data_IF_058983966639
#
_entry.id   IF_058983966639
#
_cell.length_a   1.000
_cell.length_b   1.000
_cell.length_c   1.000
_cell.angle_alpha   90.00
_cell.angle_beta   90.00
_cell.angle_gamma   90.00
#
_symmetry.space_group_name_H-M   'P 1'
#
loop_
_entity.id
_entity.type
_entity.pdbx_description
1 polymer ?
#
# COMPACT_ATOMS: atom_id res chain seq x y z
N UNK A 1 -4.21 -45.81 20.13
CA UNK A 1 -3.38 -44.87 20.58
C UNK A 1 -3.46 -43.83 19.91
N UNK A 2 -4.18 -42.40 20.72
CA UNK A 2 -4.24 -41.26 20.27
C UNK A 2 -2.94 -40.91 19.70
N UNK A 3 -2.68 -40.16 18.39
CA UNK A 3 -1.55 -39.48 18.25
C UNK A 3 -1.59 -38.31 19.02
N UNK A 4 -0.93 -37.74 19.69
CA UNK A 4 -1.04 -36.34 20.37
C UNK A 4 -0.46 -35.40 18.83
N UNK A 5 -1.61 -34.65 18.49
CA UNK A 5 -1.45 -33.57 17.68
C UNK A 5 0.00 -32.78 17.66
N UNK A 6 0.75 -32.99 16.55
CA UNK A 6 1.47 -32.48 15.67
C UNK A 6 2.11 -30.78 15.36
N UNK A 7 0.35 -30.39 15.47
CA UNK A 7 -0.07 -28.69 14.71
C UNK A 7 0.48 -28.16 16.08
N UNK A 8 0.58 -28.66 17.14
CA UNK A 8 1.60 -27.64 18.03
C UNK A 8 2.66 -27.59 18.13
N UNK A 9 3.64 -28.16 17.59
CA UNK A 9 4.78 -28.39 17.36
C UNK A 9 5.50 -27.56 16.05
N UNK A 10 4.56 -27.81 14.79
CA UNK A 10 4.72 -26.29 14.12
C UNK A 10 4.00 -25.02 14.15
N UNK A 11 3.18 -24.79 14.45
CA UNK A 11 3.07 -23.05 15.06
C UNK A 11 3.82 -22.54 16.07
N UNK A 12 4.68 -23.63 16.96
CA UNK A 12 5.76 -23.01 17.82
C UNK A 12 6.77 -22.42 17.45
N UNK A 13 7.43 -23.05 15.30
CA UNK A 13 8.52 -23.21 15.27
C UNK A 13 8.59 -22.14 14.30
N UNK A 14 7.27 -21.62 13.44
CA UNK A 14 7.06 -20.60 12.76
C UNK A 14 7.34 -18.86 13.17
N UNK A 15 6.06 -19.10 14.87
CA UNK A 15 6.00 -17.76 15.59
C UNK A 15 7.22 -16.94 15.70
N UNK A 16 8.60 -17.61 16.30
CA UNK A 16 9.44 -16.68 16.59
C UNK A 16 10.06 -15.63 14.88
N UNK A 17 10.15 -16.39 13.66
CA UNK A 17 10.50 -16.26 12.72
C UNK A 17 9.49 -15.11 12.21
N UNK A 18 8.34 -15.00 12.64
CA UNK A 18 7.51 -14.06 12.23
C UNK A 18 7.37 -13.22 12.90
N UNK A 19 8.05 -12.40 13.98
CA UNK A 19 8.24 -11.63 14.87
C UNK A 19 9.55 -10.72 14.91
N UNK A 20 10.49 -11.67 14.02
CA UNK A 20 11.66 -11.06 13.70
C UNK A 20 11.45 -10.52 12.56
N UNK A 21 10.68 -10.71 11.81
CA UNK A 21 10.43 -10.35 10.12
C UNK A 21 9.48 -9.05 10.35
N UNK A 22 8.56 -9.15 11.43
CA UNK A 22 7.67 -8.08 11.86
C UNK A 22 8.88 -7.07 12.85
N UNK A 23 9.68 -7.00 13.33
CA UNK A 23 10.23 -6.41 14.25
C UNK A 23 11.85 -5.81 12.98
N UNK A 24 11.90 -6.31 12.10
CA UNK A 24 12.73 -6.02 10.97
C UNK A 24 11.92 -4.79 10.27
N UNK A 25 10.91 -5.40 9.86
CA UNK A 25 9.63 -4.25 8.96
C UNK A 25 9.55 -3.06 9.63
N UNK A 26 9.60 -2.92 11.60
CA UNK A 26 9.15 -1.95 12.29
C UNK A 26 10.36 -0.90 12.30
N UNK A 27 11.69 -1.93 12.47
CA UNK A 27 12.78 -1.14 12.47
C UNK A 27 12.99 0.06 11.48
N UNK A 28 13.05 -0.96 10.14
CA UNK A 28 13.18 -0.15 8.82
C UNK A 28 12.00 0.86 8.56
N UNK A 29 10.91 0.80 8.69
CA UNK A 29 9.95 2.00 9.13
C UNK A 29 10.54 3.31 9.62
N UNK A 30 10.27 3.05 11.24
CA UNK A 30 11.05 3.61 12.23
C UNK A 30 12.02 4.69 11.31
N UNK A 31 13.16 3.77 10.87
CA UNK A 31 14.30 4.37 10.49
C UNK A 31 14.77 5.93 9.34
N UNK A 32 13.48 4.97 8.39
CA UNK A 32 12.98 5.92 7.21
C UNK A 32 12.34 7.26 7.50
N UNK A 33 11.16 6.87 8.66
CA UNK A 33 10.55 8.04 8.63
C UNK A 33 11.78 9.21 9.64
N UNK A 34 12.73 8.49 10.45
CA UNK A 34 13.79 9.39 10.93
C UNK A 34 14.92 10.20 10.66
N UNK A 35 14.87 9.19 9.19
CA UNK A 35 15.84 9.85 7.83
C UNK A 35 15.20 11.32 7.04
N UNK A 36 13.92 10.77 7.16
CA UNK A 36 12.91 12.20 6.28
C UNK A 36 13.15 13.91 7.43
N UNK A 37 13.12 13.02 9.16
CA UNK A 37 13.12 14.42 9.50
C UNK A 37 14.36 14.79 9.95
N UNK A 38 15.55 14.35 9.39
CA UNK A 38 16.98 14.36 9.50
C UNK A 38 17.46 15.08 7.88
N UNK A 39 16.25 15.33 7.10
CA UNK A 39 16.56 15.79 5.46
C UNK A 39 17.09 17.14 5.88
N UNK A 40 16.24 17.90 5.89
CA UNK A 40 17.35 19.52 6.05
C UNK A 40 18.70 19.58 6.79
N UNK A 41 19.52 18.38 7.70
CA UNK A 41 20.20 18.65 8.07
C UNK A 41 21.54 17.58 7.35
N UNK A 42 20.77 16.58 6.66
CA UNK A 42 21.34 16.23 5.48
C UNK A 42 21.72 17.23 3.75
N UNK A 43 20.94 17.63 3.48
CA UNK A 43 20.87 18.89 2.43
C UNK A 43 20.70 20.15 3.18
N UNK A 44 21.43 21.12 3.30
CA UNK A 44 21.68 22.38 3.84
C UNK A 44 21.19 23.48 2.76
N UNK A 45 19.81 24.08 3.09
CA UNK A 45 19.08 24.89 2.45
C UNK A 45 20.00 25.82 1.25
N UNK A 46 19.98 25.52 -0.35
CA UNK A 46 20.75 25.71 -1.00
C UNK A 46 19.97 25.43 -2.08
N UNK A 47 20.03 26.59 -3.09
CA UNK A 47 19.52 27.02 -4.63
C UNK A 47 19.76 26.07 -5.20
N UNK A 48 21.04 25.57 -5.63
CA UNK A 48 21.93 24.60 -6.26
C UNK A 48 20.65 23.60 -6.68
N UNK A 49 20.76 22.97 -7.74
CA UNK A 49 20.16 22.23 -8.28
C UNK A 49 20.26 20.86 -7.88
N UNK A 50 21.76 20.85 -7.65
CA UNK A 50 22.20 19.84 -6.63
C UNK A 50 21.59 19.12 -5.31
N UNK A 51 21.21 20.29 -5.23
CA UNK A 51 20.62 20.19 -3.43
C UNK A 51 18.98 19.93 -3.60
N UNK A 52 18.43 20.30 -4.66
CA UNK A 52 16.97 20.26 -4.87
C UNK A 52 16.77 18.81 -5.50
N UNK A 53 17.87 18.16 -6.47
CA UNK A 53 17.89 17.08 -6.56
C UNK A 53 18.19 16.03 -5.79
N UNK A 54 18.89 16.32 -4.41
CA UNK A 54 19.28 15.42 -3.64
C UNK A 54 18.24 15.14 -2.69
N UNK A 55 17.66 15.95 -2.36
CA UNK A 55 16.21 16.04 -1.46
C UNK A 55 15.56 15.27 -2.30
N UNK A 56 15.22 15.43 -3.41
CA UNK A 56 14.30 15.02 -4.23
C UNK A 56 14.38 13.32 -4.50
N UNK A 57 15.72 12.81 -4.33
CA UNK A 57 16.20 11.90 -4.85
C UNK A 57 16.05 10.96 -3.37
N UNK A 58 16.54 11.96 -2.21
CA UNK A 58 15.90 10.99 -0.90
C UNK A 58 15.10 10.42 0.04
N UNK A 59 13.93 11.70 -0.79
CA UNK A 59 12.31 11.92 -0.42
C UNK A 59 11.85 10.50 -1.30
N UNK A 60 11.86 10.43 -2.31
CA UNK A 60 11.24 9.38 -3.54
C UNK A 60 12.11 7.98 -2.92
N UNK A 61 13.24 7.63 -2.41
CA UNK A 61 13.93 6.94 -1.90
C UNK A 61 13.53 5.99 -1.03
N UNK A 62 13.41 6.99 0.14
CA UNK A 62 12.54 6.63 1.50
C UNK A 62 11.02 6.40 1.14
N UNK A 63 10.01 7.29 0.24
CA UNK A 63 8.95 6.87 -0.27
C UNK A 63 8.78 5.51 -0.39
N UNK A 64 9.56 5.19 -1.52
CA UNK A 64 9.62 3.65 -2.21
C UNK A 64 10.13 2.45 -1.12
N UNK A 65 10.89 3.13 0.20
CA UNK A 65 11.13 1.93 1.56
C UNK A 65 9.95 1.96 2.03
N UNK A 66 9.14 2.92 2.51
CA UNK A 66 7.94 3.13 2.60
C UNK A 66 6.93 2.19 2.79
N UNK A 67 6.87 2.33 1.28
CA UNK A 67 6.03 1.22 0.23
C UNK A 67 6.27 0.34 0.26
N UNK A 68 7.78 -0.50 0.22
CA UNK A 68 8.03 -1.56 0.11
C UNK A 68 7.81 -2.15 1.47
N UNK A 69 7.88 -1.32 2.75
CA UNK A 69 8.09 -2.21 4.14
C UNK A 69 6.24 -2.53 4.27
N UNK A 70 5.73 -1.77 3.96
CA UNK A 70 4.06 -1.73 4.28
C UNK A 70 3.86 -2.75 3.57
N UNK A 71 4.09 -3.34 2.06
CA UNK A 71 3.50 -4.53 1.14
C UNK A 71 4.53 -5.83 2.01
N UNK A 72 5.52 -5.41 2.50
CA UNK A 72 6.22 -6.63 3.20
C UNK A 72 5.36 -7.01 4.43
N UNK A 73 5.10 -6.12 5.19
CA UNK A 73 4.15 -6.40 6.60
C UNK A 73 2.51 -6.72 6.63
N UNK A 74 1.98 -5.89 5.10
CA UNK A 74 0.52 -6.35 4.69
C UNK A 74 0.87 -7.71 4.19
N UNK A 75 1.98 -8.27 3.66
CA UNK A 75 2.35 -9.71 3.31
C UNK A 75 2.48 -10.90 4.49
N UNK A 76 3.47 -10.58 5.40
CA UNK A 76 3.70 -11.30 6.64
C UNK A 76 1.97 -11.26 7.11
N UNK A 77 1.26 -10.03 7.08
CA UNK A 77 0.04 -10.82 7.89
C UNK A 77 -0.66 -11.36 6.94
N UNK A 78 -0.95 -11.47 5.75
CA UNK A 78 -1.61 -12.23 4.92
C UNK A 78 -1.84 -14.22 4.62
N UNK A 79 0.33 -13.77 5.47
CA UNK A 79 0.83 -15.30 5.80
C UNK A 79 0.36 -16.16 6.48
N UNK A 80 0.43 -15.23 7.87
CA UNK A 80 -0.07 -15.68 9.01
C UNK A 80 -1.68 -15.94 9.14
N UNK A 81 -2.82 -15.18 8.66
CA UNK A 81 -3.92 -15.33 8.49
C UNK A 81 -4.47 -16.61 7.80
N UNK A 82 -3.69 -16.79 6.74
CA UNK A 82 -3.92 -18.11 5.91
C UNK A 82 -3.75 -19.78 5.78
N UNK A 83 -3.08 -19.77 6.91
CA UNK A 83 -2.57 -21.27 7.43
C UNK A 83 -1.66 -21.41 6.28
N UNK A 84 -0.86 -20.67 5.56
CA UNK A 84 0.22 -21.02 4.59
C UNK A 84 1.06 -21.14 5.41
N UNK A 85 2.07 -22.44 4.37
CA UNK A 85 3.25 -23.20 5.77
C UNK A 85 4.35 -21.89 5.02
N UNK A 86 4.68 -21.16 6.18
CA UNK A 86 6.20 -20.49 6.53
C UNK A 86 7.27 -21.01 6.11
N UNK A 87 7.18 -22.29 5.39
CA UNK A 87 8.63 -23.11 5.56
C UNK A 87 8.94 -22.53 3.75
N UNK A 88 8.15 -22.58 3.03
CA UNK A 88 8.26 -22.42 1.58
C UNK A 88 9.23 -21.40 1.36
N UNK A 89 8.85 -20.15 1.94
CA UNK A 89 9.63 -18.85 1.68
C UNK A 89 10.44 -18.58 2.01
N UNK A 90 12.23 -18.30 1.50
CA UNK A 90 13.13 -17.94 2.57
C UNK A 90 13.25 -16.56 3.11
N UNK A 91 13.59 -16.50 4.66
CA UNK A 91 13.20 -15.03 4.97
C UNK A 91 14.20 -14.22 4.35
N UNK A 92 15.14 -14.34 3.78
CA UNK A 92 15.58 -13.04 2.83
C UNK A 92 14.92 -12.48 1.93
N UNK A 93 13.47 -13.20 1.57
CA UNK A 93 12.76 -12.35 0.70
C UNK A 93 11.93 -10.99 1.21
N UNK A 94 12.20 -11.13 2.61
CA UNK A 94 11.50 -10.02 3.40
C UNK A 94 12.39 -9.40 3.29
N UNK A 95 13.75 -9.50 3.90
CA UNK A 95 14.77 -8.67 4.39
C UNK A 95 15.39 -8.13 3.20
N UNK A 96 15.06 -8.41 1.76
CA UNK A 96 15.39 -7.36 0.85
C UNK A 96 14.29 -6.58 0.28
N UNK A 97 13.10 -6.92 0.80
CA UNK A 97 11.84 -5.64 0.11
C UNK A 97 12.39 -4.34 0.82
N UNK A 98 12.69 -4.09 1.53
CA UNK A 98 12.84 -2.43 1.74
C UNK A 98 13.54 -1.90 0.91
N UNK A 99 14.98 -2.81 0.60
CA UNK A 99 16.07 -2.13 0.35
C UNK A 99 15.47 -2.20 -1.45
N UNK A 100 15.05 -2.92 -2.19
CA UNK A 100 14.56 -3.14 -3.21
C UNK A 100 13.44 -1.99 -3.65
N UNK A 101 12.70 -1.76 -2.59
CA UNK A 101 11.75 -0.41 -2.27
C UNK A 101 12.63 1.00 -2.54
N UNK A 102 13.47 1.05 -2.06
CA UNK A 102 14.39 2.33 -1.90
C UNK A 102 14.76 2.09 -3.22
N UNK A 103 15.48 1.48 -4.25
CA UNK A 103 16.06 1.00 -5.04
C UNK A 103 14.49 1.11 -6.26
N UNK A 104 13.81 0.51 -5.96
CA UNK A 104 12.95 1.49 -7.20
C UNK A 104 12.53 2.71 -7.25
N UNK A 105 12.44 3.48 -5.99
CA UNK A 105 12.07 5.03 -5.48
C UNK A 105 13.12 5.55 -6.55
N UNK A 106 14.19 5.34 -6.17
CA UNK A 106 15.73 5.94 -6.77
C UNK A 106 15.10 5.72 -8.48
N UNK A 107 15.05 4.47 -8.83
CA UNK A 107 14.77 4.27 -10.15
C UNK A 107 13.58 5.33 -10.79
N UNK A 108 12.35 5.39 -10.00
CA UNK A 108 11.76 6.09 -10.47
C UNK A 108 11.78 7.25 -11.14
N UNK A 109 12.54 7.97 -9.99
CA UNK A 109 12.53 9.67 -9.71
C UNK A 109 14.33 9.89 -11.10
N UNK A 110 14.94 8.67 -11.28
CA UNK A 110 15.67 8.93 -12.51
C UNK A 110 15.36 8.82 -14.12
N UNK A 111 14.10 7.79 -13.77
CA UNK A 111 12.78 7.85 -15.15
C UNK A 111 12.45 8.96 -15.70
N UNK A 112 12.01 9.73 -14.82
CA UNK A 112 11.00 10.75 -14.49
C UNK A 112 11.86 12.31 -14.53
N UNK A 113 12.61 12.42 -13.38
CA UNK A 113 13.43 14.23 -13.07
C UNK A 113 14.93 13.93 -14.24
N UNK A 114 15.21 13.01 -14.55
CA UNK A 114 16.53 12.74 -15.50
C UNK A 114 16.61 13.39 -16.70
N UNK A 115 15.22 12.53 -17.58
CA UNK A 115 14.77 12.98 -18.96
C UNK A 115 14.02 14.37 -18.73
N UNK A 116 13.62 14.59 -17.72
CA UNK A 116 12.81 16.34 -17.73
C UNK A 116 14.04 17.34 -17.18
N UNK A 117 15.05 17.04 -16.60
CA UNK A 117 16.45 17.91 -16.71
C UNK A 117 16.96 17.68 -17.91
N UNK A 118 17.53 16.77 -18.24
CA UNK A 118 18.24 17.11 -20.31
C UNK A 118 17.31 17.82 -20.89
N UNK A 119 15.97 17.97 -20.83
CA UNK A 119 15.30 18.51 -21.75
C UNK A 119 15.31 19.88 -21.26
N UNK A 120 15.22 20.59 -20.31
CA UNK A 120 15.57 21.80 -19.37
C UNK A 120 16.94 22.43 -19.82
N UNK A 121 17.92 21.77 -19.27
CA UNK A 121 19.42 21.85 -20.08
C UNK A 121 19.76 21.99 -21.15
N UNK A 122 19.05 20.97 -22.21
CA UNK A 122 18.87 21.05 -23.88
C UNK A 122 18.28 22.24 -24.54
N UNK A 123 17.25 22.59 -23.84
CA UNK A 123 16.21 24.13 -24.07
C UNK A 123 17.70 25.41 -23.64
N UNK A 124 18.12 25.02 -22.83
CA UNK A 124 18.74 26.68 -22.36
C UNK A 124 20.07 26.39 -23.59
N UNK A 125 20.71 25.02 -23.23
CA UNK A 125 21.98 25.10 -24.40
C UNK A 125 21.50 25.65 -26.22
N UNK A 126 20.24 25.44 -26.32
CA UNK A 126 19.75 25.56 -27.55
C UNK A 126 19.56 27.32 -27.59
N UNK A 127 18.81 27.83 -26.95
CA UNK A 127 18.74 29.57 -26.48
C UNK A 127 20.34 29.92 -26.37
N UNK A 128 21.32 29.64 -25.79
CA UNK A 128 22.54 30.30 -26.04
C UNK A 128 22.89 29.70 -27.17
N UNK A 129 23.17 28.83 -27.85
CA UNK A 129 23.24 28.69 -29.43
C UNK A 129 22.57 29.31 -30.34
N UNK A 130 21.15 29.93 -29.85
CA UNK A 130 21.04 30.36 -31.50
C UNK A 130 20.98 31.70 -31.08
N UNK A 131 21.06 32.31 -29.94
CA UNK A 131 21.81 33.66 -29.24
C UNK A 131 22.80 34.09 -30.12
N UNK A 132 23.72 32.85 -30.25
CA UNK A 132 25.34 32.97 -30.79
C UNK A 132 25.17 33.31 -32.47
N UNK A 133 24.10 32.39 -32.58
CA UNK A 133 23.94 32.41 -34.58
C UNK A 133 23.40 33.81 -34.65
N UNK A 134 23.18 34.55 -34.11
CA UNK A 134 22.49 35.50 -34.45
C UNK A 134 21.30 36.13 -35.58
N UNK A 135 21.08 34.67 -35.11
CA UNK A 135 19.38 34.45 -36.07
C UNK A 135 18.18 34.62 -35.41
N UNK A 136 18.34 35.36 -34.20
CA UNK A 136 17.95 35.11 -33.06
C UNK A 136 15.86 36.23 -33.68
N UNK A 137 16.69 37.08 -34.41
CA UNK A 137 15.60 37.54 -34.60
C UNK A 137 14.26 36.97 -35.63
N UNK A 138 14.77 35.94 -36.49
CA UNK A 138 13.97 35.23 -37.50
C UNK A 138 13.16 33.93 -36.75
N UNK A 139 13.84 33.55 -35.63
CA UNK A 139 13.20 32.14 -34.65
C UNK A 139 12.64 32.94 -33.49
N UNK A 140 12.64 34.51 -33.02
CA UNK A 140 12.14 34.79 -31.93
C UNK A 140 11.21 34.18 -31.30
N UNK A 141 9.62 33.99 -32.32
CA UNK A 141 8.63 33.65 -31.41
C UNK A 141 8.98 32.49 -31.38
N UNK A 142 9.57 31.58 -31.82
CA UNK A 142 9.79 29.72 -31.54
C UNK A 142 11.09 30.10 -30.28
N UNK A 143 11.85 30.54 -29.67
CA UNK A 143 12.58 30.64 -28.45
C UNK A 143 11.85 31.18 -27.84
N UNK A 144 10.84 32.51 -27.92
CA UNK A 144 10.08 32.64 -26.74
C UNK A 144 9.09 31.75 -26.26
N UNK A 145 8.36 30.25 -27.23
CA UNK A 145 7.64 29.69 -26.77
C UNK A 145 8.23 28.32 -26.59
N UNK A 146 9.78 27.96 -26.73
CA UNK A 146 10.96 27.13 -26.08
C UNK A 146 11.30 27.35 -24.53
N UNK A 147 11.43 28.90 -24.54
CA UNK A 147 11.39 29.19 -23.34
C UNK A 147 10.45 29.67 -22.25
N UNK A 148 9.12 29.74 -23.13
CA UNK A 148 7.98 29.44 -22.17
C UNK A 148 7.65 28.18 -21.44
N UNK A 149 8.15 26.95 -22.10
CA UNK A 149 7.77 25.42 -22.03
C UNK A 149 9.55 25.39 -21.08
N UNK A 150 10.24 25.75 -21.22
CA UNK A 150 11.54 25.35 -20.04
C UNK A 150 11.24 26.64 -18.87
N UNK A 151 10.54 27.22 -18.87
CA UNK A 151 9.83 27.74 -17.76
C UNK A 151 9.07 27.20 -17.06
N UNK A 152 8.26 26.77 -17.76
CA UNK A 152 6.69 26.33 -16.98
C UNK A 152 7.56 24.66 -17.04
N UNK A 153 7.50 24.09 -17.29
CA UNK A 153 8.98 22.92 -17.14
C UNK A 153 9.56 22.85 -15.44
N UNK A 154 10.45 23.88 -15.73
CA UNK A 154 11.30 24.00 -14.23
C UNK A 154 10.15 24.33 -13.30
N UNK A 155 9.33 25.46 -13.39
CA UNK A 155 8.19 26.05 -12.29
C UNK A 155 7.46 24.31 -12.26
N UNK A 156 7.14 23.37 -13.24
CA UNK A 156 6.40 22.07 -12.91
C UNK A 156 7.27 21.15 -12.01
N UNK A 157 8.58 21.09 -12.52
CA UNK A 157 9.64 19.96 -11.89
C UNK A 157 9.74 20.22 -10.15
N UNK A 158 9.65 21.86 -9.65
CA UNK A 158 10.04 22.33 -8.41
C UNK A 158 8.27 22.58 -7.67
N UNK A 159 6.96 22.19 -8.61
CA UNK A 159 5.68 22.08 -8.35
C UNK A 159 6.12 20.92 -6.50
N UNK A 160 5.26 21.18 -5.84
CA UNK A 160 4.89 20.67 -4.86
C UNK A 160 3.99 19.34 -5.18
N UNK A 161 3.24 19.57 -6.69
CA UNK A 161 2.51 18.65 -7.08
C UNK A 161 3.47 17.63 -7.74
N UNK A 162 4.51 18.05 -7.91
CA UNK A 162 5.21 16.84 -9.18
C UNK A 162 5.96 15.87 -8.01
N UNK A 163 6.57 16.92 -7.25
CA UNK A 163 7.18 16.03 -5.90
C UNK A 163 6.54 15.22 -4.82
N UNK A 164 5.32 15.75 -4.86
CA UNK A 164 3.93 14.82 -4.10
C UNK A 164 3.75 13.11 -5.29
N UNK A 165 3.80 13.67 -6.48
CA UNK A 165 3.46 12.58 -7.60
C UNK A 165 5.11 11.55 -7.15
N UNK A 166 5.64 11.61 -7.72
CA UNK A 166 7.14 11.65 -7.52
C UNK A 166 6.80 10.00 -6.03
N UNK A 167 6.71 10.47 -5.07
CA UNK A 167 6.84 10.40 -3.81
C UNK A 167 5.55 9.11 -3.68
N UNK A 168 4.55 9.54 -4.51
CA UNK A 168 3.10 8.57 -4.50
C UNK A 168 3.55 7.42 -5.55
N UNK A 169 4.57 7.62 -6.45
CA UNK A 169 4.49 6.51 -8.02
C UNK A 169 5.74 6.16 -7.20
N UNK A 170 6.43 6.46 -6.44
CA UNK A 170 7.32 5.37 -5.62
C UNK A 170 7.49 4.56 -4.70
N UNK A 171 6.33 5.33 -3.42
CA UNK A 171 5.78 4.55 -3.15
C UNK A 171 4.54 3.16 -3.51
N UNK A 172 4.00 3.49 -4.84
CA UNK A 172 3.47 2.49 -5.33
C UNK A 172 4.29 1.67 -5.71
N UNK A 173 5.48 2.18 -6.30
CA UNK A 173 6.37 0.77 -7.16
C UNK A 173 7.01 0.19 -5.84
N UNK A 174 7.06 0.47 -5.43
CA UNK A 174 7.61 -0.07 -3.61
C UNK A 174 6.63 -1.42 -3.09
N UNK A 175 5.25 -0.78 -3.37
CA UNK A 175 4.59 -1.32 -2.79
C UNK A 175 3.75 -2.74 -3.88
N UNK A 176 4.08 -2.50 -5.10
CA UNK A 176 3.57 -3.26 -6.06
C UNK A 176 4.94 -4.17 -6.56
N UNK A 177 5.65 -4.15 -6.43
CA UNK A 177 7.55 -4.84 -6.64
C UNK A 177 7.31 -6.04 -6.70
N UNK A 178 6.42 -7.20 -5.56
CA UNK A 178 6.43 -8.45 -5.53
C UNK A 178 5.67 -8.81 -6.81
N UNK A 179 4.54 -8.25 -6.92
CA UNK A 179 3.49 -8.86 -8.06
C UNK A 179 4.05 -8.96 -9.15
N UNK A 180 5.53 -8.48 -9.78
CA UNK A 180 6.32 -8.92 -10.46
C UNK A 180 7.10 -10.06 -10.72
N UNK A 181 7.52 -10.10 -9.55
CA UNK A 181 7.98 -11.18 -8.70
C UNK A 181 7.41 -12.70 -8.70
N UNK A 182 6.04 -12.18 -8.69
CA UNK A 182 5.02 -13.72 -8.61
C UNK A 182 4.61 -14.10 -9.43
N UNK A 183 4.56 -13.21 -10.85
CA UNK A 183 4.62 -13.79 -11.90
C UNK A 183 5.34 -14.50 -12.86
N UNK A 184 6.90 -13.89 -11.96
CA UNK A 184 8.34 -14.60 -12.74
C UNK A 184 7.83 -16.14 -12.33
N UNK A 185 7.65 -15.99 -10.70
CA UNK A 185 7.57 -17.47 -10.07
C UNK A 185 6.73 -18.40 -10.82
N UNK A 186 5.37 -18.06 -10.95
CA UNK A 186 4.45 -18.59 -11.43
C UNK A 186 4.75 -19.82 -13.30
N UNK A 187 5.62 -18.61 -14.16
CA UNK A 187 6.05 -18.55 -15.31
C UNK A 187 7.29 -19.87 -15.27
N UNK A 188 8.05 -20.33 -13.61
CA UNK A 188 8.46 -21.24 -13.34
C UNK A 188 8.42 -22.39 -12.85
N UNK A 189 6.86 -22.25 -12.56
CA UNK A 189 6.16 -23.66 -11.89
C UNK A 189 5.31 -24.15 -12.20
N UNK A 190 5.30 -24.55 -13.47
CA UNK A 190 4.52 -25.61 -14.67
C UNK A 190 5.32 -26.57 -14.45
N UNK A 191 6.57 -26.74 -14.35
CA UNK A 191 7.25 -27.60 -13.96
C UNK A 191 6.91 -28.66 -12.80
N UNK A 192 5.69 -29.14 -12.58
CA UNK A 192 5.17 -30.15 -11.62
C UNK A 192 5.74 -31.12 -11.57
N UNK A 193 7.03 -31.45 -10.30
CA UNK A 193 7.17 -33.09 -9.88
C UNK A 193 6.26 -34.16 -9.82
N UNK A 194 5.70 -35.02 -10.29
CA UNK A 194 4.33 -35.53 -10.10
C UNK A 194 5.48 -36.99 -9.27
N UNK A 195 4.46 -37.05 -8.24
CA UNK A 195 4.74 -38.11 -7.22
C UNK A 195 5.19 -37.53 -5.76
N UNK A 196 4.78 -36.39 -5.33
CA UNK A 196 5.02 -36.42 -3.60
C UNK A 196 3.21 -36.83 -2.69
N UNK A 197 3.46 -38.46 -2.94
CA UNK A 197 2.77 -38.80 -2.15
C UNK A 197 2.71 -38.34 -0.74
N UNK A 198 1.21 -37.11 -0.51
CA UNK A 198 1.12 -36.85 0.62
C UNK A 198 0.57 -38.05 1.57
N UNK A 199 1.28 -38.75 2.39
CA UNK A 199 0.78 -39.35 3.52
C UNK A 199 0.59 -38.23 4.75
N UNK A 200 -0.69 -37.94 4.70
CA UNK A 200 -1.71 -37.44 5.50
C UNK A 200 -1.53 -37.47 6.43
N UNK A 201 -1.20 -37.84 7.58
CA UNK A 201 -1.89 -38.23 9.13
C UNK A 201 -3.01 -37.61 9.27
N UNK A 202 -4.41 -38.51 9.30
CA UNK A 202 -5.55 -38.30 9.61
C UNK A 202 -5.80 -36.98 10.64
N UNK A 203 -5.82 -35.89 10.33
CA UNK A 203 -6.62 -35.28 11.38
C UNK A 203 -8.09 -35.49 11.88
N UNK A 204 -7.93 -35.89 12.88
CA UNK A 204 -9.38 -36.92 13.06
C UNK A 204 -10.50 -35.32 13.05
N UNK A 205 -11.21 -35.32 11.90
CA UNK A 205 -11.94 -34.00 11.82
C UNK A 205 -13.06 -34.35 12.66
N UNK A 206 -12.95 -33.03 13.50
CA UNK A 206 -13.79 -32.76 14.41
C UNK A 206 -15.32 -32.86 14.40
N UNK A 207 -15.46 -32.20 13.24
CA UNK A 207 -16.86 -32.22 12.64
C UNK A 207 -17.38 -33.39 12.02
N UNK A 208 -16.40 -34.32 11.93
CA UNK A 208 -17.12 -35.90 11.19
C UNK A 208 -17.13 -36.87 12.67
N UNK A 209 -17.46 -36.26 13.89
CA UNK A 209 -17.78 -36.85 15.55
C UNK A 209 -18.99 -36.71 15.12
N UNK A 210 -19.71 -38.00 15.41
CA UNK A 210 -21.23 -37.62 15.92
C UNK A 210 -20.87 -36.31 17.06
N UNK A 211 -22.31 -35.61 16.74
CA UNK A 211 -22.09 -34.95 18.20
C UNK A 211 -22.78 -35.44 19.40
N UNK A 212 -23.41 -36.68 19.38
CA UNK A 212 -23.90 -37.72 20.43
C UNK A 212 -22.66 -38.63 20.93
N UNK A 213 -21.42 -38.44 20.39
CA UNK A 213 -20.41 -39.30 20.85
C UNK A 213 -19.96 -38.28 22.19
N UNK A 214 -19.63 -39.11 23.64
CA UNK A 214 -19.35 -38.37 24.61
C UNK A 214 -17.52 -37.83 24.35
N UNK A 215 -16.75 -38.15 23.50
CA UNK A 215 -15.67 -37.80 23.02
C UNK A 215 -15.68 -36.39 22.04
N UNK A 216 -16.95 -36.07 21.59
CA UNK A 216 -17.21 -34.50 20.87
C UNK A 216 -17.49 -33.83 22.15
N UNK A 217 -17.65 -33.63 22.84
CA UNK A 217 -18.16 -32.76 24.03
C UNK A 217 -16.95 -33.15 25.03
N UNK A 218 -16.27 -33.65 24.98
CA UNK A 218 -14.95 -33.54 25.77
C UNK A 218 -14.04 -32.80 24.76
N UNK A 219 -13.47 -33.13 23.72
CA UNK A 219 -12.59 -32.34 23.10
C UNK A 219 -13.31 -31.14 22.84
N UNK A 220 -15.08 -30.29 22.48
CA UNK A 220 -14.91 -29.11 22.69
C UNK A 220 -14.75 -28.39 23.78
N UNK A 221 -15.31 -28.87 24.86
CA UNK A 221 -14.80 -28.23 26.43
C UNK A 221 -13.47 -27.97 26.34
N UNK A 222 -12.51 -28.91 26.43
CA UNK A 222 -11.08 -28.61 26.14
C UNK A 222 -10.43 -27.15 25.21
N UNK A 223 -11.12 -27.99 24.14
CA UNK A 223 -11.07 -26.41 23.37
C UNK A 223 -11.45 -25.17 23.87
N UNK A 224 -12.80 -25.21 24.47
CA UNK A 224 -13.42 -24.24 24.84
C UNK A 224 -12.65 -23.04 25.93
N UNK A 225 -12.21 -24.14 27.18
CA UNK A 225 -11.50 -23.75 28.03
C UNK A 225 -9.61 -22.91 27.42
N UNK A 226 -9.44 -24.01 26.73
CA UNK A 226 -8.00 -23.51 26.22
C UNK A 226 -8.38 -22.03 25.50
N UNK A 227 -8.89 -21.29 24.25
CA UNK A 227 -9.86 -20.51 23.62
C UNK A 227 -9.73 -19.37 24.87
N UNK A 228 -10.53 -19.66 25.86
CA UNK A 228 -11.15 -18.74 27.36
C UNK A 228 -9.58 -18.40 27.19
N UNK A 229 -8.93 -19.11 28.16
CA UNK A 229 -7.38 -19.14 28.81
C UNK A 229 -6.31 -17.82 27.52
N UNK A 230 -6.57 -18.66 26.11
CA UNK A 230 -5.55 -17.60 25.41
C UNK A 230 -6.16 -16.30 25.38
N UNK A 231 -7.77 -16.27 25.54
CA UNK A 231 -8.15 -14.56 24.59
C UNK A 231 -7.81 -14.18 25.90
N UNK A 232 -8.17 -14.33 27.18
CA UNK A 232 -8.23 -13.46 28.14
C UNK A 232 -6.45 -13.09 28.51
N UNK A 233 -5.02 -13.92 28.14
CA UNK A 233 -3.96 -13.40 28.48
C UNK A 233 -3.48 -12.69 27.02
N UNK A 234 -3.52 -13.20 25.90
CA UNK A 234 -2.92 -12.59 25.00
C UNK A 234 -4.07 -11.39 24.30
N UNK A 235 -5.34 -11.54 24.27
CA UNK A 235 -6.72 -10.61 24.34
C UNK A 235 -6.23 -9.37 25.15
N UNK A 236 -6.06 -9.23 25.91
CA UNK A 236 -5.55 -7.94 26.97
C UNK A 236 -4.39 -7.85 26.19
N UNK A 237 -3.28 -8.67 26.12
CA UNK A 237 -1.77 -7.65 25.81
C UNK A 237 -2.29 -7.19 24.94
N UNK A 238 -2.97 -7.62 23.42
CA UNK A 238 -3.58 -6.67 22.06
C UNK A 238 -3.94 -5.22 22.66
N UNK A 239 -5.00 -5.40 23.89
CA UNK A 239 -5.36 -4.44 24.30
C UNK A 239 -4.42 -3.07 24.26
N UNK A 240 -3.45 -3.55 25.45
CA UNK A 240 -2.66 -2.35 25.63
C UNK A 240 -1.92 -2.09 24.62
N UNK A 241 -1.82 -3.11 23.81
CA UNK A 241 -0.66 -2.56 22.80
C UNK A 241 -1.44 -1.81 21.74
N UNK A 242 -2.60 -1.61 21.04
CA UNK A 242 -3.58 -1.26 20.78
C UNK A 242 -3.38 0.15 21.46
N UNK A 243 -3.93 0.08 22.53
CA UNK A 243 -3.85 1.35 23.52
C UNK A 243 -2.67 1.87 23.48
N UNK A 244 -1.23 1.81 23.45
CA UNK A 244 -0.25 2.63 23.16
C UNK A 244 -0.16 3.36 21.91
N UNK A 245 -0.31 2.26 20.93
CA UNK A 245 -0.12 2.99 19.52
C UNK A 245 -1.54 4.15 19.22
N UNK A 246 -2.60 3.77 20.07
CA UNK A 246 -3.56 5.16 20.02
C UNK A 246 -2.82 5.92 20.77
N UNK A 247 -2.31 6.00 21.74
CA UNK A 247 -1.53 7.47 22.56
C UNK A 247 -0.36 7.57 22.00
N UNK A 248 0.43 6.86 20.84
CA UNK A 248 1.36 7.40 20.09
C UNK A 248 0.96 7.82 18.68
N UNK A 249 -0.11 7.38 18.12
CA UNK A 249 -0.95 8.09 17.15
C UNK A 249 -1.41 9.83 17.33
N UNK A 250 -2.23 9.83 18.62
CA UNK A 250 -2.11 11.35 19.30
C UNK A 250 -1.07 11.85 19.76
N UNK A 251 -0.46 11.81 19.91
CA UNK A 251 1.23 12.06 20.53
C UNK A 251 1.43 12.79 18.64
N UNK A 252 1.83 11.94 17.60
CA UNK A 252 2.23 11.87 16.48
C UNK A 252 1.13 13.18 16.20
N UNK A 253 -0.16 13.21 15.85
CA UNK A 253 -1.40 13.93 15.57
C UNK A 253 -1.11 15.64 16.41
N UNK A 254 -0.57 15.58 17.52
CA UNK A 254 -0.58 16.33 18.05
C UNK A 254 0.71 17.33 17.73
N UNK A 255 1.76 16.56 17.48
CA UNK A 255 3.25 16.77 17.65
C UNK A 255 3.38 17.66 16.09
N UNK A 256 2.69 16.49 15.06
CA UNK A 256 2.55 16.93 13.91
C UNK A 256 1.47 18.58 13.21
N UNK A 257 0.28 18.81 14.30
CA UNK A 257 -0.40 19.57 14.34
C UNK A 257 0.83 20.60 14.66
N UNK A 258 1.62 20.71 15.52
CA UNK A 258 2.35 22.29 15.54
C UNK A 258 3.69 22.12 14.68
N UNK A 259 4.48 21.38 14.42
CA UNK A 259 5.03 21.34 13.96
C UNK A 259 4.49 22.10 12.21
N UNK A 260 3.43 21.40 11.98
CA UNK A 260 3.08 22.46 10.79
C UNK A 260 2.94 23.98 10.71
N UNK A 261 2.95 24.63 11.82
CA UNK A 261 3.40 26.01 11.71
C UNK A 261 4.89 26.25 11.62
N UNK A 262 5.31 25.56 12.50
CA UNK A 262 6.68 25.72 12.22
C UNK A 262 7.60 25.40 10.86
N UNK A 263 7.64 24.98 10.47
CA UNK A 263 7.56 23.94 9.08
C UNK A 263 6.91 24.70 8.11
N UNK A 264 5.82 25.43 8.13
CA UNK A 264 4.92 26.11 6.86
C UNK A 264 6.09 27.16 6.56
N UNK A 265 7.30 28.00 7.32
CA UNK A 265 8.51 28.43 6.58
C UNK A 265 10.25 27.28 6.16
N UNK A 266 9.76 26.49 6.00
CA UNK A 266 10.52 25.56 5.24
C UNK A 266 11.28 26.05 4.08
N UNK A 267 12.07 26.14 3.63
CA UNK A 267 12.38 25.90 1.58
C UNK A 267 11.97 25.04 1.15
N UNK A 268 11.95 23.47 1.88
CA UNK A 268 12.28 22.78 0.72
C UNK A 268 10.84 21.82 0.86
N UNK A 269 9.94 22.23 -0.30
CA UNK A 269 8.58 21.78 -0.37
C UNK A 269 8.53 20.51 -0.08
N UNK A 270 9.29 20.09 -0.12
CA UNK A 270 9.52 17.95 0.23
C UNK A 270 9.03 18.10 1.37
N UNK A 271 9.83 18.68 2.25
CA UNK A 271 10.01 18.75 4.02
C UNK A 271 8.60 18.59 4.59
N UNK A 272 7.68 20.10 3.99
CA UNK A 272 6.88 20.56 4.17
C UNK A 272 5.48 19.71 3.56
N UNK A 273 5.64 19.09 2.39
CA UNK A 273 4.86 18.29 2.37
C UNK A 273 4.12 17.07 3.23
N UNK A 274 5.90 16.07 3.63
CA UNK A 274 5.16 15.34 4.73
C UNK A 274 5.27 15.52 6.17
N UNK A 275 5.37 16.69 6.90
CA UNK A 275 5.04 17.15 7.86
C UNK A 275 3.44 17.29 7.96
N UNK A 276 3.36 18.29 6.88
CA UNK A 276 1.86 18.53 6.61
C UNK A 276 0.90 16.37 6.22
N UNK A 277 1.74 16.38 5.73
CA UNK A 277 1.36 14.47 5.90
C UNK A 277 1.10 13.51 7.25
N UNK A 278 1.56 14.49 8.24
CA UNK A 278 1.84 13.60 9.56
C UNK A 278 0.57 13.74 9.94
N UNK A 279 -0.39 14.30 10.51
CA UNK A 279 -1.48 14.61 11.18
C UNK A 279 -2.38 13.40 10.38
N UNK A 280 -2.17 13.58 8.99
CA UNK A 280 -3.20 12.51 8.37
C UNK A 280 -2.59 10.85 8.26
N UNK A 281 -1.33 10.85 8.34
CA UNK A 281 -0.79 9.61 8.75
C UNK A 281 -1.40 9.12 10.18
N UNK A 282 -0.90 10.09 11.26
CA UNK A 282 -1.59 9.57 12.07
C UNK A 282 -2.96 9.25 12.88
N UNK A 283 -3.72 9.77 11.64
CA UNK A 283 -5.73 9.55 11.76
C UNK A 283 -5.61 8.03 11.18
N UNK A 284 -4.85 8.18 10.02
CA UNK A 284 -5.03 6.59 9.81
C UNK A 284 -4.45 5.63 10.59
N UNK A 285 -3.31 6.04 11.58
CA UNK A 285 -2.61 4.96 12.15
C UNK A 285 -3.90 4.91 13.61
N UNK A 286 -4.55 5.84 13.88
CA UNK A 286 -5.66 5.34 14.90
C UNK A 286 -6.53 4.57 14.44
N UNK A 287 -7.31 4.84 12.46
CA UNK A 287 -7.90 3.92 12.25
C UNK A 287 -7.84 2.68 12.20
N UNK A 288 -6.35 2.14 11.96
CA UNK A 288 -6.03 1.00 12.28
C UNK A 288 -6.10 0.73 13.66
N UNK A 289 -5.58 1.08 14.66
CA UNK A 289 -6.32 1.14 16.04
C UNK A 289 -7.87 1.01 16.11
N UNK A 290 -8.34 1.11 15.62
CA UNK A 290 -9.68 0.95 15.71
C UNK A 290 -9.86 -0.56 15.37
N UNK A 291 -9.37 -0.44 13.54
CA UNK A 291 -9.61 -2.19 12.83
C UNK A 291 -9.00 -3.18 14.04
N UNK A 292 -7.61 -2.72 14.48
CA UNK A 292 -7.45 -4.00 15.67
C UNK A 292 -8.52 -4.20 17.15
N UNK A 293 -8.87 -3.32 17.23
CA UNK A 293 -9.85 -3.67 18.25
C UNK A 293 -11.36 -4.41 17.89
N UNK A 294 -11.62 -3.87 16.79
CA UNK A 294 -13.06 -4.69 16.09
C UNK A 294 -12.73 -5.35 15.60
N UNK A 295 -11.43 -6.33 14.95
CA UNK A 295 -11.01 -7.50 14.72
C UNK A 295 -10.71 -8.13 16.61
N UNK A 296 -10.08 -7.62 16.97
CA UNK A 296 -10.04 -8.53 18.35
C UNK A 296 -11.46 -8.86 19.28
N UNK A 297 -12.35 -8.21 19.08
CA UNK A 297 -14.01 -7.95 19.81
C UNK A 297 -14.67 -9.54 18.43
N UNK A 298 -14.33 -9.18 17.33
CA UNK A 298 -14.85 -10.05 16.72
C UNK A 298 -14.78 -11.63 16.68
N UNK A 299 -13.27 -11.94 16.99
CA UNK A 299 -12.69 -13.11 16.97
C UNK A 299 -12.98 -13.81 18.58
N UNK A 300 -12.99 -12.60 19.37
CA UNK A 300 -13.00 -12.65 20.72
C UNK A 300 -14.69 -13.06 21.40
N UNK A 301 -15.21 -12.60 21.08
CA UNK A 301 -16.94 -11.84 21.19
C UNK A 301 -17.83 -12.71 20.26
N UNK A 302 -17.60 -12.74 19.37
CA UNK A 302 -18.74 -13.53 18.12
C UNK A 302 -18.24 -14.86 18.01
N UNK A 303 -17.28 -14.24 16.95
CA UNK A 303 -16.68 -15.46 16.40
C UNK A 303 -15.97 -16.94 17.55
N UNK A 304 -15.14 -16.63 18.63
CA UNK A 304 -15.15 -17.40 19.60
C UNK A 304 -13.73 -18.08 19.24
N UNK A 305 -13.13 -17.45 17.85
CA UNK A 305 -12.19 -18.36 17.41
C UNK A 305 -10.89 -17.72 17.68
N UNK A 306 -10.66 -17.34 18.82
CA UNK A 306 -8.91 -16.24 19.10
C UNK A 306 -8.17 -17.57 18.84
N UNK A 307 -7.72 -17.30 17.84
CA UNK A 307 -6.17 -17.89 17.56
C UNK A 307 -4.56 -17.03 17.62
N UNK A 308 -3.51 -17.83 18.06
CA UNK A 308 -2.32 -17.06 18.06
C UNK A 308 -1.73 -16.90 17.06
N UNK A 309 -2.49 -17.41 15.95
CA UNK A 309 -2.04 -17.15 13.85
C UNK A 309 -2.41 -16.25 13.94
N UNK A 310 -3.75 -15.77 14.49
CA UNK A 310 -3.72 -13.82 14.42
C UNK A 310 -2.89 -12.62 14.68
N UNK A 311 -2.21 -13.13 15.92
CA UNK A 311 -1.57 -12.36 16.76
C UNK A 311 -0.95 -11.35 16.10
N UNK A 312 -0.32 -11.76 15.04
CA UNK A 312 0.52 -11.07 14.30
C UNK A 312 -0.39 -9.77 13.19
N UNK A 313 -1.53 -10.71 13.00
CA UNK A 313 -2.63 -10.02 12.15
C UNK A 313 -2.82 -8.54 12.97
N UNK A 314 -3.11 -8.67 14.02
CA UNK A 314 -3.50 -7.37 15.20
C UNK A 314 -2.17 -6.65 15.40
N UNK A 315 -0.88 -7.20 15.16
CA UNK A 315 0.48 -6.37 15.50
C UNK A 315 0.23 -5.26 14.10
N UNK A 316 -0.05 -5.52 12.72
CA UNK A 316 0.63 -5.39 12.00
C UNK A 316 -0.59 -4.00 11.44
N UNK A 317 -1.89 -4.05 12.20
CA UNK A 317 -2.29 -3.42 11.53
C UNK A 317 -2.72 -1.47 11.89
N UNK A 318 -1.91 -1.22 12.99
CA UNK A 318 -1.92 0.02 13.30
C UNK A 318 -0.88 0.80 12.27
N UNK A 319 0.28 0.12 11.87
CA UNK A 319 1.44 0.28 11.08
C UNK A 319 0.80 0.68 9.44
N UNK A 320 0.54 -0.40 9.17
CA UNK A 320 -0.58 -0.55 7.77
C UNK A 320 -1.24 0.79 8.11
N UNK A 321 -2.44 0.96 9.08
CA UNK A 321 -2.90 2.26 8.82
C UNK A 321 -2.38 4.04 9.04
N UNK A 322 -0.95 3.87 9.52
CA UNK A 322 0.03 5.25 9.40
C UNK A 322 0.31 4.97 8.15
N UNK A 323 0.78 3.97 7.53
CA UNK A 323 1.24 3.90 5.96
C UNK A 323 0.17 4.86 4.89
N UNK A 324 -1.24 3.89 5.09
CA UNK A 324 -2.42 3.86 4.00
C UNK A 324 -2.50 5.64 4.35
N UNK A 325 -2.81 6.42 5.66
CA UNK A 325 -3.16 7.11 5.59
C UNK A 325 -1.95 8.21 4.92
N UNK A 326 -0.94 7.84 5.34
CA UNK A 326 0.56 8.43 3.99
C UNK A 326 0.26 8.97 3.17
N UNK A 327 -0.72 7.53 2.02
CA UNK A 327 -0.50 7.22 0.83
C UNK A 327 -2.02 8.09 0.28
N UNK A 328 -3.49 8.50 1.44
CA UNK A 328 -4.29 9.11 1.03
C UNK A 328 -3.88 10.58 1.09
N UNK A 329 -3.26 11.10 1.78
CA UNK A 329 -2.50 12.44 1.60
C UNK A 329 -1.74 12.28 0.38
N UNK A 330 -1.14 11.91 0.24
CA UNK A 330 -0.56 12.06 -0.99
C UNK A 330 -1.05 12.10 -2.44
N UNK A 331 -1.68 10.84 -2.93
CA UNK A 331 -3.30 11.26 -3.47
C UNK A 331 -3.76 11.83 -3.29
N UNK A 332 -4.37 12.28 -2.38
CA UNK A 332 -5.11 14.38 -2.39
C UNK A 332 -4.21 15.51 -2.77
N UNK A 333 -3.12 15.36 -2.37
CA UNK A 333 -2.21 16.56 -2.38
C UNK A 333 -2.02 16.29 -3.74
N UNK A 334 -1.63 15.24 -4.56
CA UNK A 334 -1.31 15.18 -6.23
C UNK A 334 -2.87 15.60 -6.53
N UNK A 335 -3.54 15.43 -6.43
CA UNK A 335 -4.97 15.44 -7.23
C UNK A 335 -5.19 16.95 -6.90
N UNK A 336 -5.16 17.79 -5.93
CA UNK A 336 -5.24 18.97 -5.52
C UNK A 336 -4.27 20.04 -6.40
N UNK A 337 -3.23 19.34 -6.83
CA UNK A 337 -2.55 20.21 -6.75
C UNK A 337 -2.45 19.92 -8.49
N UNK A 338 -2.88 19.27 -8.87
CA UNK A 338 -3.06 19.24 -10.41
C UNK A 338 -4.61 19.98 -11.07
N UNK A 339 -4.98 20.33 -9.92
CA UNK A 339 -6.71 21.23 -10.29
C UNK A 339 -6.55 22.44 -9.97
N UNK A 340 -5.25 23.09 -9.21
CA UNK A 340 -4.66 24.13 -8.71
C UNK A 340 -4.67 24.93 -10.42
N UNK A 341 -3.98 23.63 -10.84
CA UNK A 341 -2.66 24.35 -12.24
C UNK A 341 -3.83 24.68 -13.06
N UNK A 342 -4.78 24.12 -13.37
CA UNK A 342 -6.19 24.87 -14.42
C UNK A 342 -6.77 25.71 -13.49
N UNK A 343 -6.62 25.99 -12.84
CA UNK A 343 -7.95 27.35 -11.77
C UNK A 343 -6.79 28.50 -11.71
N UNK A 344 -5.99 29.15 -12.78
CA UNK A 344 -4.92 30.20 -12.53
C UNK A 344 -6.07 31.27 -11.98
N UNK A 345 -6.14 31.62 -10.88
CA UNK A 345 -7.05 32.97 -10.59
C UNK A 345 -6.96 32.95 -8.72
N UNK A 346 -6.57 32.31 -7.79
CA UNK A 346 -7.11 31.84 -6.31
C UNK A 346 -5.55 31.97 -6.05
N UNK A 347 -5.19 33.26 -5.36
CA UNK A 347 -4.07 33.50 -4.66
C UNK A 347 -3.58 33.06 -3.81
N UNK A 348 -4.44 31.56 -2.80
CA UNK A 348 -4.31 31.13 -1.69
C UNK A 348 -4.15 29.32 -2.13
N UNK A 349 -3.21 29.10 -1.28
CA UNK A 349 -3.23 27.17 -1.72
C UNK A 349 -4.34 26.65 -0.98
N UNK A 350 -5.02 26.46 -1.65
CA UNK A 350 -6.33 25.75 -1.10
C UNK A 350 -5.93 24.36 -0.11
N UNK A 351 -5.32 24.04 -0.84
CA UNK A 351 -4.78 22.48 0.45
C UNK A 351 -4.40 23.11 1.39
N UNK A 352 -4.17 23.72 2.11
CA UNK A 352 -4.12 24.66 3.31
C UNK A 352 -5.19 25.08 3.86
N UNK A 353 -6.52 24.83 3.27
CA UNK A 353 -7.99 25.42 3.93
C UNK A 353 -8.20 24.40 4.78
N UNK A 354 -8.70 24.91 6.08
CA UNK A 354 -8.91 24.16 7.15
C UNK A 354 -9.84 23.10 6.79
N UNK A 355 -10.95 22.99 5.97
CA UNK A 355 -11.72 22.10 5.11
C UNK A 355 -11.43 20.67 4.86
N UNK A 356 -9.94 21.45 4.04
CA UNK A 356 -9.26 20.71 3.27
C UNK A 356 -8.66 19.50 3.88
N UNK A 357 -7.84 20.19 5.29
CA UNK A 357 -7.39 19.43 5.94
C UNK A 357 -8.30 18.45 7.11
N UNK A 358 -9.54 18.72 7.06
CA UNK A 358 -10.23 18.22 8.01
C UNK A 358 -10.93 17.03 7.32
N UNK A 359 -11.23 17.26 5.97
CA UNK A 359 -10.99 15.65 4.92
C UNK A 359 -10.45 15.23 4.60
N UNK A 360 -8.99 15.56 4.52
CA UNK A 360 -7.98 14.65 4.55
C UNK A 360 -7.90 13.76 5.65
N UNK A 361 -7.98 14.05 6.90
CA UNK A 361 -7.83 13.66 8.40
C UNK A 361 -8.75 12.76 8.08
N UNK A 362 -10.06 12.38 7.83
CA UNK A 362 -11.36 11.63 7.80
C UNK A 362 -11.28 10.81 6.77
N UNK A 363 -10.27 11.06 5.89
CA UNK A 363 -9.93 9.94 4.72
C UNK A 363 -8.91 9.19 4.83
N UNK A 364 -7.96 9.78 5.57
CA UNK A 364 -6.82 8.68 6.32
C UNK A 364 -7.13 7.59 7.22
N UNK A 365 -7.78 8.64 8.28
CA UNK A 365 -8.46 7.71 8.92
C UNK A 365 -9.64 6.44 8.75
N UNK A 366 -10.06 6.81 7.64
CA UNK A 366 -10.86 5.80 6.87
C UNK A 366 -10.29 4.73 6.40
N UNK A 367 -9.34 5.23 5.44
CA UNK A 367 -8.49 4.23 4.73
C UNK A 367 -7.72 3.68 6.43
N UNK A 368 -7.44 3.95 6.72
CA UNK A 368 -6.46 3.42 8.23
C UNK A 368 -7.63 2.41 8.80
N UNK A 369 -8.94 2.57 8.85
CA UNK A 369 -10.21 1.69 9.45
C UNK A 369 -10.55 0.87 8.53
N UNK A 370 -10.77 0.64 6.77
CA UNK A 370 -10.57 0.00 5.88
C UNK A 370 -9.78 -0.56 5.41
N UNK A 371 -8.67 -0.70 6.00
CA UNK A 371 -7.38 -0.84 4.84
C UNK A 371 -7.37 -2.07 3.84
N UNK A 372 -8.28 -3.14 3.70
CA UNK A 372 -8.54 -4.17 2.86
C UNK A 372 -9.08 -3.91 1.78
N UNK A 373 -10.22 -2.74 1.63
CA UNK A 373 -10.82 -2.60 1.12
C UNK A 373 -10.10 -1.09 0.00
N UNK A 374 -9.47 -0.21 0.85
CA UNK A 374 -8.61 0.28 0.59
C UNK A 374 -7.66 0.01 -0.53
N UNK A 375 -6.88 -0.60 0.18
CA UNK A 375 -5.61 -1.32 -0.73
C UNK A 375 -5.92 -1.85 -2.19
N UNK A 376 -7.53 -2.66 -2.01
CA UNK A 376 -7.83 -3.41 -3.08
C UNK A 376 -8.39 -2.16 -4.40
N UNK A 377 -9.03 -0.99 -3.88
CA UNK A 377 -9.12 0.21 -4.51
C UNK A 377 -7.65 0.99 -5.36
N UNK A 378 -6.66 0.67 -4.55
CA UNK A 378 -5.66 1.21 -4.80
C UNK A 378 -5.12 0.43 -5.95
N UNK A 379 -5.05 -1.10 -5.47
CA UNK A 379 -4.84 -1.80 -6.91
C UNK A 379 -5.34 -1.82 -7.71
N UNK A 380 -6.93 -1.67 -8.09
CA UNK A 380 -7.66 -1.11 -9.46
C UNK A 380 -7.02 -0.25 -10.12
N UNK A 381 -6.86 0.78 -9.22
CA UNK A 381 -6.69 1.89 -9.56
C UNK A 381 -4.89 1.95 -10.41
N UNK A 382 -3.96 1.26 -9.89
CA UNK A 382 -2.96 0.93 -10.23
C UNK A 382 -2.84 -0.06 -11.80
N UNK A 383 -3.88 -0.50 -11.69
CA UNK A 383 -4.15 -1.87 -12.76
C UNK A 383 -4.79 -0.90 -13.88
N UNK A 384 -5.85 -0.06 -13.46
CA UNK A 384 -6.41 0.99 -15.03
C UNK A 384 -5.41 2.26 -15.12
N UNK A 385 -4.26 2.25 -14.61
CA UNK A 385 -3.37 3.92 -14.95
C UNK A 385 -2.48 2.69 -15.96
N UNK A 386 -1.75 1.63 -15.43
CA UNK A 386 -1.23 0.42 -16.14
C UNK A 386 -1.44 -0.13 -17.39
N UNK A 387 -2.93 0.02 -17.82
CA UNK A 387 -3.86 -0.99 -19.01
C UNK A 387 -3.66 0.85 -20.09
N UNK A 388 -4.09 2.11 -18.91
CA UNK A 388 -4.15 3.18 -20.40
C UNK A 388 -2.55 3.75 -20.32
N UNK A 389 -1.61 3.39 -20.05
CA UNK A 389 -0.38 3.61 -20.41
C UNK A 389 -0.35 2.67 -21.60
N UNK A 390 -0.40 1.82 -21.41
CA UNK A 390 0.34 -0.02 -22.56
C UNK A 390 -1.02 0.65 -23.45
N UNK A 391 -1.81 1.20 -23.43
CA UNK A 391 -3.28 1.62 -24.60
C UNK A 391 -2.48 2.74 -25.68
N UNK A 392 -1.93 3.81 -24.30
CA UNK A 392 -1.50 4.85 -25.37
C UNK A 392 0.30 4.36 -25.96
N UNK A 393 1.12 3.91 -25.01
CA UNK A 393 2.47 2.97 -26.03
C UNK A 393 1.86 2.52 -27.32
N UNK A 394 0.97 1.52 -27.17
CA UNK A 394 0.45 0.74 -28.35
C UNK A 394 -0.04 1.72 -29.16
N UNK A 395 -0.65 2.78 -29.02
CA UNK A 395 -0.99 4.31 -30.41
C UNK A 395 -0.06 4.79 -30.54
N UNK A 396 1.40 5.40 -29.86
CA UNK A 396 2.69 5.60 -30.38
C UNK A 396 2.89 4.96 -31.16
N UNK A 397 2.95 3.36 -30.69
CA UNK A 397 4.02 2.84 -31.47
C UNK A 397 3.33 1.83 -32.68
N UNK A 398 2.63 2.73 -33.79
CA UNK A 398 1.79 1.60 -34.26
C UNK A 398 2.85 0.31 -35.13
N UNK A 399 4.16 0.00 -35.15
CA UNK A 399 5.11 -0.87 -35.58
C UNK A 399 4.34 -2.41 -34.36
N UNK A 400 3.65 -2.05 -33.42
CA UNK A 400 2.96 -3.38 -32.93
C UNK A 400 1.50 -3.29 -33.32
N UNK A 401 1.00 -2.61 -34.82
CA UNK A 401 -0.01 -3.01 -34.82
C UNK A 401 0.08 -4.52 -35.82
N UNK A 402 1.24 -4.98 -35.99
CA UNK A 402 1.37 -5.76 -36.62
C UNK A 402 0.73 -7.54 -36.21
N UNK A 403 0.20 -7.41 -35.07
CA UNK A 403 -0.06 -8.28 -34.32
C UNK A 403 -1.56 -8.51 -34.27
N UNK A 404 -2.09 -8.15 -35.06
CA UNK A 404 -3.90 -8.13 -35.52
C UNK A 404 -4.66 -9.68 -35.05
N UNK A 405 -3.67 -10.48 -35.61
CA UNK A 405 -3.93 -12.03 -35.26
C UNK A 405 -4.21 -12.38 -33.62
N UNK A 406 -2.94 -11.63 -33.11
CA UNK A 406 -3.10 -12.04 -31.37
C UNK A 406 -4.42 -11.07 -30.70
N UNK A 407 -4.42 -9.95 -31.01
CA UNK A 407 -5.45 -9.24 -30.67
C UNK A 407 -6.45 -10.20 -30.70
N UNK A 408 -6.78 -10.29 -31.98
CA UNK A 408 -8.19 -10.87 -32.49
C UNK A 408 -8.51 -12.19 -31.43
N UNK A 409 -6.91 -12.85 -31.42
CA UNK A 409 -7.29 -13.76 -30.27
C UNK A 409 -8.07 -13.91 -28.87
N UNK A 410 -7.14 -12.02 -28.54
CA UNK A 410 -7.18 -11.76 -27.17
C UNK A 410 -8.83 -11.27 -26.80
N UNK A 411 -9.27 -10.57 -27.84
CA UNK A 411 -10.72 -10.55 -28.26
C UNK A 411 -11.66 -11.48 -28.21
N UNK A 412 -11.40 -12.49 -28.60
CA UNK A 412 -12.56 -13.70 -28.62
C UNK A 412 -12.09 -14.24 -27.15
N UNK A 413 -11.01 -14.67 -26.51
CA UNK A 413 -10.61 -14.84 -24.97
C UNK A 413 -11.52 -14.36 -24.08
N UNK A 414 -11.69 -12.87 -24.39
CA UNK A 414 -12.13 -11.66 -23.27
C UNK A 414 -13.49 -11.85 -23.72
N UNK A 415 -13.96 -12.45 -24.79
CA UNK A 415 -15.31 -12.51 -25.34
C UNK A 415 -16.31 -13.82 -24.68
N UNK A 416 -15.23 -14.91 -24.54
CA UNK A 416 -15.30 -16.23 -24.02
C UNK A 416 -15.60 -15.96 -22.23
N UNK A 417 -14.63 -14.86 -21.58
CA UNK A 417 -14.92 -14.88 -20.00
C UNK A 417 -15.60 -13.91 -19.86
N UNK A 418 -16.26 -12.91 -20.40
CA UNK A 418 -17.75 -12.09 -20.81
C UNK A 418 -18.82 -12.91 -20.98
N UNK A 419 -18.69 -13.85 -21.70
CA UNK A 419 -19.87 -14.75 -21.99
C UNK A 419 -20.10 -15.90 -20.88
N UNK A 420 -19.33 -15.97 -20.24
CA UNK A 420 -19.04 -16.75 -18.88
C UNK A 420 -19.50 -16.12 -18.01
N UNK A 421 -19.49 -14.92 -17.64
CA UNK A 421 -20.01 -13.72 -16.65
C UNK A 421 -21.61 -13.73 -17.28
N UNK A 422 -21.75 -13.82 -18.56
CA UNK A 422 -23.44 -13.10 -18.59
C UNK A 422 -24.26 -14.49 -17.84
N UNK A 423 -23.59 -16.61 -17.92
CA UNK A 423 -23.96 -17.34 -17.45
C UNK A 423 -24.21 -17.44 -16.15
N UNK A 424 -23.27 -16.77 -15.48
CA UNK A 424 -22.82 -16.59 -14.07
C UNK A 424 -24.03 -15.49 -13.98
N UNK A 425 -24.40 -14.51 -14.50
CA UNK A 425 -25.53 -13.61 -14.41
C UNK A 425 -26.87 -14.29 -15.18
N UNK A 426 -27.34 -15.25 -14.35
CA UNK A 426 -28.64 -15.72 -14.60
C UNK A 426 -29.74 -14.90 -13.76
N UNK A 427 -30.52 -14.39 -14.36
CA UNK A 427 -31.22 -13.32 -13.39
C UNK A 427 -31.83 -14.00 -11.94
N UNK A 428 -31.36 -13.10 -10.76
CA UNK A 428 -31.50 -13.49 -9.64
C UNK A 428 -33.04 -14.12 -9.68
N UNK A 429 -34.02 -14.82 -9.18
CA UNK A 429 -35.19 -15.02 -9.08
C UNK A 429 -35.49 -13.87 -8.81
N UNK A 430 -36.95 -13.44 -9.45
CA UNK A 430 -37.71 -11.50 -9.58
C UNK A 430 -37.99 -11.51 -7.79
N UNK A 431 -37.79 -10.31 -7.76
CA UNK A 431 -38.53 -10.21 -6.21
C UNK A 431 -39.82 -10.29 -5.43
N UNK A 432 -40.51 -11.68 -6.29
CA UNK A 432 -41.17 -12.18 -5.53
C UNK A 432 -41.34 -12.97 -4.59
N UNK A 433 -39.93 -13.43 -4.59
CA UNK A 433 -39.19 -14.55 -3.00
C UNK A 433 -39.05 -13.63 -2.00
N UNK A 434 -40.05 -13.20 -1.71
CA UNK A 434 -40.17 -12.68 0.00
C UNK A 434 -39.48 -13.28 1.08
N UNK A 435 -38.23 -13.23 0.94
CA UNK A 435 -37.25 -13.44 1.66
C UNK A 435 -37.42 -13.44 3.13
N UNK A 436 -38.09 -14.23 3.57
CA UNK A 436 -38.11 -14.08 5.29
C UNK A 436 -36.74 -14.06 6.19
N UNK A 437 -36.03 -12.80 6.14
CA UNK A 437 -34.97 -12.41 6.83
C UNK A 437 -35.47 -13.07 8.30
N UNK A 438 -36.45 -12.71 8.81
CA UNK A 438 -36.61 -13.73 10.49
C UNK A 438 -36.28 -15.16 10.34
N UNK A 439 -36.32 -15.81 9.11
CA UNK A 439 -36.03 -17.22 9.28
C UNK A 439 -34.55 -17.77 9.36
N UNK A 440 -34.26 -16.76 8.64
CA UNK A 440 -32.58 -16.71 8.14
C UNK A 440 -31.80 -16.37 9.46
N UNK A 441 -32.25 -15.47 10.35
CA UNK A 441 -31.71 -14.94 11.71
C UNK A 441 -32.00 -15.70 13.04
N UNK A 442 -32.94 -16.38 12.86
CA UNK A 442 -33.72 -17.58 14.05
C UNK A 442 -32.74 -19.08 13.32
N UNK A 443 -32.33 -19.32 12.13
CA UNK A 443 -31.56 -20.48 11.91
C UNK A 443 -30.50 -20.26 11.91
N UNK A 444 -29.61 -19.57 12.18
CA UNK A 444 -28.42 -18.92 12.46
C UNK A 444 -28.14 -19.12 13.60
N UNK A 445 -29.05 -19.11 15.18
CA UNK A 445 -28.99 -19.07 16.31
C UNK A 445 -29.22 -20.48 16.67
N UNK A 446 -29.49 -21.44 15.97
CA UNK A 446 -29.98 -22.74 16.21
C UNK A 446 -28.90 -23.49 15.51
N UNK A 447 -27.88 -23.32 15.30
CA UNK A 447 -26.06 -23.46 14.28
C UNK A 447 -25.43 -22.69 14.87
#
# INVERSE_FOLDING_TARGET
MVIVDTSKQRISRNYPRGIVIFLYGLLWLVALLLSFLVTDELFPAGDSLMAVLGVATWSVALAGGIGSTTAMLSRLYRHLSLHHDFQTQPSVAYIKQPLIGLVAGIISLYLIAVPAALITDFITSFDTLLAALSISNLLAPFIAFLGSLSGAFVETFRSPAFVSLQILLAWIAGFHQEWGLKQIKTLGKDATIPGQDSSEAQVVDIDALDENDPLYYKASYYQFRRLLRWSYTWGIFIIIYGLVWFVVSLAAFAWGWQALADYAASSYPAVRLIVAALPVAAAGGVGGVVKLLNSLYLHVSVKQDFHLNYLMAYLIQPLVGFSLGLAMYMLIAVGYLTLNGAYTGTTAPFVDAPAVIMLQIVLGWSAGFRQETVTDTIWQIVESVVTLIKLILAYLNPTNLFDEQKRAERAKAIQLHLGLFDQVRSPMPSDDAELDWADFFVNRERR
#
